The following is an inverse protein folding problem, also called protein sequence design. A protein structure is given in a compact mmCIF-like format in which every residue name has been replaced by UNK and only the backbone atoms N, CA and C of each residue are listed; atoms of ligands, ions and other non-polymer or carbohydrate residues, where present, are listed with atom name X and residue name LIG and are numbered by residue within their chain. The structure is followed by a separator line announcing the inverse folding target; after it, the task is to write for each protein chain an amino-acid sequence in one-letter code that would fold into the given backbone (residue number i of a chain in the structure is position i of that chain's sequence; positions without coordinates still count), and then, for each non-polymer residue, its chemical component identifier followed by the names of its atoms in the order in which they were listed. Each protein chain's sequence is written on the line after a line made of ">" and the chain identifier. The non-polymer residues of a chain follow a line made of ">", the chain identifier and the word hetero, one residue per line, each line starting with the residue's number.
data_IF_974972878844
#
_entry.id   IF_974972878844
#
_cell.length_a   1.000
_cell.length_b   1.000
_cell.length_c   1.000
_cell.angle_alpha   90.00
_cell.angle_beta   90.00
_cell.angle_gamma   90.00
#
_symmetry.space_group_name_H-M   'P 1'
#
loop_
_entity.id
_entity.type
_entity.pdbx_description
1 polymer ?
#
# COMPACT_ATOMS: atom_id res chain seq x y z
N UNK A 1 -12.66 -4.72 11.27
CA UNK A 1 -12.98 -4.03 10.02
C UNK A 1 -14.83 -4.36 10.41
N UNK A 2 -15.17 -3.20 10.00
CA UNK A 2 -16.79 -3.13 9.58
C UNK A 2 -17.30 -3.88 8.50
N UNK A 3 -16.51 -4.11 7.83
CA UNK A 3 -16.61 -5.01 6.00
C UNK A 3 -16.14 -6.97 6.17
N UNK A 4 -17.01 -7.59 6.87
CA UNK A 4 -16.10 -8.89 6.16
C UNK A 4 -16.02 -8.99 4.66
N UNK A 5 -15.15 -9.65 4.38
CA UNK A 5 -14.60 -10.09 2.68
C UNK A 5 -13.64 -9.19 2.14
N UNK A 6 -13.44 -7.74 2.82
CA UNK A 6 -12.62 -6.59 2.61
C UNK A 6 -10.73 -7.47 3.37
N UNK A 7 -9.99 -6.92 1.87
CA UNK A 7 -8.22 -6.66 2.91
C UNK A 7 -7.95 -5.52 2.75
N UNK A 8 -7.02 -5.65 3.90
CA UNK A 8 -6.45 -4.38 4.29
C UNK A 8 -5.12 -4.83 4.51
N UNK A 9 -4.12 -3.72 3.71
CA UNK A 9 -2.71 -4.05 3.61
C UNK A 9 -2.20 -3.00 3.55
N UNK A 10 -0.56 -3.28 2.96
CA UNK A 10 0.34 -1.74 2.37
C UNK A 10 -0.69 -1.53 0.81
N UNK A 11 -0.20 -0.28 0.91
CA UNK A 11 -0.75 0.25 -0.57
C UNK A 11 0.24 1.14 -0.73
N UNK A 12 0.29 1.17 -2.46
CA UNK A 12 1.06 2.43 -3.01
C UNK A 12 0.69 3.87 -2.80
N UNK A 13 -0.70 3.91 -2.33
CA UNK A 13 -1.20 4.97 -1.88
C UNK A 13 -0.49 5.61 -0.66
N UNK A 14 -0.26 4.76 0.40
CA UNK A 14 -0.01 4.83 2.24
C UNK A 14 1.44 5.29 1.46
N UNK A 15 2.00 4.20 0.39
CA UNK A 15 3.99 4.53 0.54
C UNK A 15 4.18 5.58 -0.40
N UNK A 16 3.49 6.31 -1.19
CA UNK A 16 3.77 7.57 -1.91
C UNK A 16 3.90 8.85 -0.86
N UNK A 17 3.12 8.33 0.07
CA UNK A 17 2.67 9.78 0.78
C UNK A 17 3.82 9.81 1.96
N UNK A 18 4.45 8.46 2.33
CA UNK A 18 5.67 8.55 3.19
C UNK A 18 6.96 8.83 2.85
N UNK A 19 7.68 8.59 0.90
CA UNK A 19 8.67 8.38 0.92
C UNK A 19 9.44 9.79 1.69
N UNK A 20 9.07 11.15 1.37
CA UNK A 20 9.83 12.50 2.11
C UNK A 20 9.67 12.15 3.45
N UNK A 21 9.12 11.71 4.22
CA UNK A 21 9.33 11.74 5.49
C UNK A 21 10.16 11.21 6.05
N UNK A 22 10.30 9.54 5.53
CA UNK A 22 11.33 8.60 5.34
C UNK A 22 12.66 9.19 5.03
N UNK A 23 12.60 10.13 3.98
CA UNK A 23 13.89 10.61 3.46
C UNK A 23 14.22 11.69 3.89
N UNK A 24 13.67 12.58 4.82
CA UNK A 24 14.46 13.28 5.46
C UNK A 24 14.02 13.52 6.97
N UNK A 25 13.40 12.44 7.71
CA UNK A 25 13.68 12.13 9.12
C UNK A 25 13.37 10.77 9.33
N UNK A 26 13.77 9.83 8.53
CA UNK A 26 13.95 8.09 8.94
C UNK A 26 12.62 7.01 9.53
N UNK A 27 13.11 6.40 9.06
CA UNK A 27 11.86 5.09 9.44
C UNK A 27 10.97 5.48 11.02
N UNK A 28 11.89 5.77 11.60
CA UNK A 28 10.79 5.93 13.21
C UNK A 28 9.76 7.08 13.28
N UNK A 29 10.22 8.31 12.40
CA UNK A 29 9.12 9.35 12.21
C UNK A 29 8.05 8.42 11.55
N UNK A 30 7.87 7.64 10.49
CA UNK A 30 6.85 6.96 9.72
C UNK A 30 6.37 5.89 10.87
N UNK A 31 7.30 5.39 11.64
CA UNK A 31 6.21 4.55 12.76
C UNK A 31 5.89 5.20 13.58
N UNK A 32 6.25 6.91 13.95
CA UNK A 32 5.41 7.54 14.68
C UNK A 32 4.11 8.25 13.81
N UNK A 33 4.24 8.38 12.72
CA UNK A 33 3.06 8.78 12.11
C UNK A 33 2.08 7.61 11.91
N UNK A 34 2.32 6.49 11.30
CA UNK A 34 1.47 5.35 11.51
C UNK A 34 0.57 5.20 12.64
N UNK A 35 1.27 5.35 13.76
CA UNK A 35 0.47 5.14 15.05
C UNK A 35 -0.52 6.78 15.36
N UNK A 36 -0.04 7.29 14.71
CA UNK A 36 -0.69 9.20 14.57
C UNK A 36 -1.98 8.81 13.55
N UNK A 37 -1.87 8.17 12.75
CA UNK A 37 -2.41 7.90 11.51
C UNK A 37 -4.12 6.68 12.60
N UNK A 38 -3.33 6.02 13.00
CA UNK A 38 -4.22 5.25 13.57
C UNK A 38 -5.17 5.56 14.64
N UNK A 39 -4.64 6.71 15.44
CA UNK A 39 -5.41 7.61 16.54
C UNK A 39 -6.75 8.69 15.70
N UNK A 40 -5.52 9.13 14.70
CA UNK A 40 -6.54 10.05 14.10
C UNK A 40 -8.00 9.23 13.28
N UNK A 41 -7.92 7.92 12.42
CA UNK A 41 -8.33 7.16 12.03
C UNK A 41 -10.18 6.80 13.58
N UNK A 42 -9.27 6.33 14.35
CA UNK A 42 -9.92 5.66 15.53
C UNK A 42 -10.63 7.04 16.08
N UNK A 43 -10.16 7.84 16.62
CA UNK A 43 -10.87 9.53 16.60
C UNK A 43 -12.37 10.00 15.32
N UNK A 44 -11.70 9.50 14.52
CA UNK A 44 -12.74 10.02 13.05
C UNK A 44 -14.22 9.15 13.17
N UNK A 45 -14.30 7.49 13.37
CA UNK A 45 -15.06 6.79 13.83
C UNK A 45 -15.71 6.94 14.64
N UNK A 46 -15.40 7.17 15.80
CA UNK A 46 -16.39 7.91 17.40
C UNK A 46 -16.71 9.24 16.95
N UNK A 47 -16.01 9.87 16.01
CA UNK A 47 -17.08 11.11 15.58
C UNK A 47 -17.96 11.28 14.59
N UNK A 48 -17.98 9.84 13.87
CA UNK A 48 -19.21 9.07 12.76
C UNK A 48 -19.24 9.75 11.65
N UNK A 49 -17.28 10.09 11.26
CA UNK A 49 -17.22 10.65 10.08
C UNK A 49 -17.13 9.83 9.12
N UNK A 50 -17.27 8.82 8.67
CA UNK A 50 -17.29 7.49 7.86
C UNK A 50 -18.70 8.19 7.19
N UNK A 51 -19.79 9.11 7.37
CA UNK A 51 -21.23 9.46 6.94
C UNK A 51 -20.26 10.17 5.87
N UNK A 52 -19.44 10.77 6.42
CA UNK A 52 -19.24 12.70 5.71
C UNK A 52 -18.19 12.15 4.46
N UNK A 53 -17.60 10.96 3.94
CA UNK A 53 -16.77 10.11 3.00
C UNK A 53 -18.04 11.00 1.83
N UNK A 54 -19.28 10.85 1.75
CA UNK A 54 -20.10 10.83 0.62
C UNK A 54 -19.52 12.60 0.03
N UNK A 55 -18.98 13.28 0.89
CA UNK A 55 -18.91 14.88 0.63
C UNK A 55 -17.62 14.31 -0.15
N UNK A 56 -16.89 13.54 -0.43
CA UNK A 56 -15.72 13.69 -1.32
C UNK A 56 -16.30 13.86 -2.72
N UNK A 57 -15.44 14.82 -3.77
CA UNK A 57 -15.80 14.89 -4.88
C UNK A 57 -15.19 14.16 -5.80
N UNK A 58 -15.73 13.24 -6.51
CA UNK A 58 -15.28 12.55 -8.00
C UNK A 58 -14.33 13.29 -8.59
N UNK A 59 -14.12 14.46 -8.78
CA UNK A 59 -12.82 15.40 -9.08
C UNK A 59 -11.56 14.51 -8.19
N UNK A 60 -11.45 14.67 -7.05
CA UNK A 60 -10.63 14.35 -5.96
C UNK A 60 -10.01 13.28 -6.15
N UNK A 61 -10.86 12.27 -6.19
CA UNK A 61 -10.93 11.00 -6.26
C UNK A 61 -10.33 10.62 -7.78
N UNK A 62 -10.89 10.75 -8.84
CA UNK A 62 -10.05 10.59 -9.82
C UNK A 62 -8.80 11.22 -9.76
N UNK A 63 -8.68 12.91 -9.55
CA UNK A 63 -7.29 13.62 -9.73
C UNK A 63 -6.19 12.81 -8.65
N UNK A 64 -6.45 12.06 -7.66
CA UNK A 64 -5.43 11.45 -6.20
C UNK A 64 -5.37 10.29 -7.68
N UNK A 65 -5.67 9.04 -7.78
CA UNK A 65 -5.77 7.61 -8.15
C UNK A 65 -4.79 7.92 -9.75
N UNK A 66 -4.71 9.08 -10.58
CA UNK A 66 -3.98 9.69 -11.40
C UNK A 66 -2.90 10.10 -11.59
N UNK A 67 -2.58 10.75 -9.83
CA UNK A 67 -1.39 11.32 -9.97
C UNK A 67 -0.70 9.80 -9.38
N UNK A 68 -1.32 9.33 -7.98
CA UNK A 68 -0.98 8.21 -7.86
C UNK A 68 0.36 7.39 -9.05
N UNK A 69 -1.05 7.12 -9.85
CA UNK A 69 -0.90 6.11 -10.93
C UNK A 69 0.38 6.48 -12.07
N UNK A 70 0.96 7.84 -11.93
CA UNK A 70 1.70 8.47 -12.51
C UNK A 70 3.13 8.41 -11.77
N UNK A 71 2.70 8.82 -10.47
CA UNK A 71 4.03 9.07 -9.50
C UNK A 71 4.17 7.35 -9.21
N UNK A 72 3.67 6.30 -9.01
CA UNK A 72 3.73 4.74 -9.66
C UNK A 72 4.65 4.37 -10.45
N UNK A 73 4.60 4.76 -11.92
CA UNK A 73 4.85 4.68 -12.77
C UNK A 73 6.79 5.74 -13.13
N UNK A 74 6.67 6.86 -12.53
CA UNK A 74 7.81 7.71 -12.21
C UNK A 74 8.66 6.80 -11.28
N UNK A 75 8.33 6.17 -10.11
CA UNK A 75 9.01 5.38 -9.39
C UNK A 75 10.03 4.46 -10.04
N UNK A 76 9.15 3.87 -11.17
CA UNK A 76 9.74 2.58 -11.78
C UNK A 76 10.85 3.21 -12.68
N UNK A 77 11.05 3.95 -12.92
CA UNK A 77 11.91 4.88 -13.89
C UNK A 77 13.24 4.72 -13.86
N UNK A 78 13.48 5.26 -12.20
CA UNK A 78 14.80 4.86 -11.83
C UNK A 78 15.96 3.43 -12.12
N UNK A 79 14.65 2.39 -12.19
CA UNK A 79 15.29 1.00 -11.98
C UNK A 79 15.34 0.67 -13.64
N UNK A 80 15.41 1.17 -14.13
CA UNK A 80 15.37 1.23 -16.23
C UNK A 80 16.36 2.41 -16.66
N UNK A 81 16.71 3.33 -15.76
CA UNK A 81 18.15 3.91 -16.41
C UNK A 81 19.22 3.89 -16.32
N UNK A 82 20.36 3.66 -17.19
CA UNK A 82 21.65 3.11 -16.48
C UNK A 82 22.11 2.20 -16.50
N UNK A 83 20.97 0.95 -16.83
CA UNK A 83 20.71 -0.39 -16.44
C UNK A 83 21.40 -1.32 -17.76
N UNK A 84 21.81 -2.45 -17.45
CA UNK A 84 22.24 -3.43 -18.67
C UNK A 84 20.93 -3.73 -19.46
N UNK A 85 21.12 -4.18 -20.83
CA UNK A 85 19.90 -5.01 -21.64
C UNK A 85 19.30 -5.60 -20.98
N UNK A 86 20.01 -7.09 -20.07
CA UNK A 86 19.17 -8.04 -19.49
C UNK A 86 17.81 -6.89 -18.81
N UNK A 87 18.20 -5.98 -18.16
CA UNK A 87 17.04 -5.54 -17.38
C UNK A 87 15.99 -4.87 -18.39
N UNK A 88 16.10 -4.46 -19.62
CA UNK A 88 15.06 -4.05 -20.87
C UNK A 88 14.50 -5.55 -21.05
N UNK A 89 15.15 -6.91 -21.64
CA UNK A 89 14.73 -8.21 -21.86
C UNK A 89 13.97 -8.84 -21.30
N UNK A 90 14.38 -8.41 -19.58
CA UNK A 90 13.76 -9.03 -18.68
C UNK A 90 12.15 -7.95 -18.55
N UNK A 91 12.46 -6.90 -18.30
CA UNK A 91 10.93 -6.13 -18.31
C UNK A 91 9.84 -6.50 -19.56
N UNK A 92 10.49 -6.36 -20.49
CA UNK A 92 9.72 -6.70 -22.11
C UNK A 92 9.03 -8.20 -21.75
N UNK A 93 9.74 -8.86 -21.12
CA UNK A 93 9.41 -10.69 -20.90
C UNK A 93 8.60 -10.75 -20.00
N UNK A 94 8.39 -9.70 -19.01
CA UNK A 94 7.47 -9.86 -17.79
C UNK A 94 6.69 -8.99 -17.70
N UNK A 95 6.36 -8.24 -18.79
CA UNK A 95 4.69 -7.31 -19.40
C UNK A 95 4.58 -8.62 -20.60
N UNK A 96 5.15 -9.28 -21.24
CA UNK A 96 4.80 -10.37 -22.20
C UNK A 96 3.99 -11.32 -21.24
N UNK A 97 4.75 -11.66 -20.24
CA UNK A 97 3.82 -12.78 -19.64
C UNK A 97 2.85 -11.83 -19.11
N UNK A 98 2.79 -11.21 -18.23
CA UNK A 98 1.62 -10.79 -17.55
C UNK A 98 0.32 -10.50 -18.36
N UNK A 99 0.63 -9.95 -19.88
CA UNK A 99 -0.47 -9.74 -20.38
C UNK A 99 -0.86 -10.88 -21.63
N UNK A 100 0.02 -11.85 -22.16
CA UNK A 100 -0.29 -12.72 -22.95
C UNK A 100 -0.70 -14.25 -22.22
N UNK A 101 -0.26 -14.45 -20.91
CA UNK A 101 -0.17 -15.74 -20.48
C UNK A 101 -1.57 -15.37 -20.19
N UNK A 102 -2.09 -14.97 -19.59
CA UNK A 102 -4.01 -15.23 -19.66
C UNK A 102 -4.28 -15.61 -20.79
N UNK A 103 -4.24 -15.83 -22.29
CA UNK A 103 -4.80 -15.98 -23.20
C UNK A 103 -4.69 -17.51 -23.43
N UNK A 104 -3.87 -18.15 -22.90
CA UNK A 104 -3.01 -19.58 -22.58
C UNK A 104 -4.63 -20.16 -22.90
N UNK A 105 -5.22 -21.45 -23.11
CA UNK A 105 -6.64 -21.85 -22.76
C UNK A 105 -5.96 -22.80 -21.39
N UNK A 106 -7.35 -23.23 -20.99
CA UNK A 106 -7.21 -23.64 -19.57
C UNK A 106 -6.51 -23.34 -18.46
N UNK A 107 -5.23 -23.06 -18.88
CA UNK A 107 -3.96 -22.78 -17.62
C UNK A 107 -3.77 -21.34 -17.16
N UNK A 108 -4.15 -20.67 -18.24
CA UNK A 108 -4.33 -18.75 -18.41
C UNK A 108 -5.43 -18.42 -17.78
N UNK A 109 -6.28 -19.37 -17.08
CA UNK A 109 -7.27 -18.53 -16.37
C UNK A 109 -7.27 -19.10 -14.66
N UNK A 110 -6.33 -20.56 -14.69
CA UNK A 110 -6.19 -20.66 -13.36
C UNK A 110 -5.56 -19.82 -12.35
N UNK A 111 -4.06 -19.37 -12.85
CA UNK A 111 -2.64 -19.18 -11.97
C UNK A 111 -2.75 -17.30 -12.67
N UNK A 112 -2.66 -16.94 -11.58
CA UNK A 112 -2.35 -15.53 -11.90
C UNK A 112 -1.00 -14.93 -12.62
N UNK A 113 -1.03 -14.42 -13.58
CA UNK A 113 0.20 -13.83 -14.19
C UNK A 113 1.22 -13.31 -13.79
N UNK A 114 1.14 -12.41 -12.68
CA UNK A 114 2.15 -11.99 -11.80
C UNK A 114 2.88 -12.93 -11.20
N UNK A 115 2.17 -13.81 -10.66
CA UNK A 115 3.09 -14.99 -9.80
C UNK A 115 4.01 -15.88 -10.89
N UNK A 116 3.05 -16.33 -12.14
CA UNK A 116 4.02 -16.92 -13.49
C UNK A 116 5.00 -16.02 -13.69
N UNK A 117 5.24 -14.56 -14.16
CA UNK A 117 6.01 -14.13 -14.21
C UNK A 117 7.22 -13.90 -13.51
N UNK A 118 6.96 -13.28 -11.86
CA UNK A 118 7.81 -13.62 -10.88
C UNK A 118 8.50 -14.79 -11.16
N UNK A 119 8.11 -16.48 -10.89
CA UNK A 119 8.76 -17.43 -11.10
C UNK A 119 9.63 -17.37 -12.07
N UNK A 120 9.06 -16.93 -13.08
CA UNK A 120 9.90 -17.70 -14.33
C UNK A 120 11.22 -16.69 -14.64
N UNK A 121 10.63 -15.57 -14.49
CA UNK A 121 11.78 -14.02 -14.29
C UNK A 121 13.20 -14.78 -13.45
N UNK A 122 12.30 -14.99 -12.05
CA UNK A 122 13.55 -15.04 -10.83
C UNK A 122 14.35 -16.70 -11.45
N UNK A 123 13.66 -17.60 -12.23
CA UNK A 123 14.33 -18.74 -12.63
C UNK A 123 15.11 -18.55 -13.66
N UNK A 124 15.17 -17.68 -14.50
CA UNK A 124 15.89 -17.44 -15.46
C UNK A 124 17.74 -16.72 -15.16
N UNK A 125 16.69 -15.60 -13.91
CA UNK A 125 18.01 -14.76 -13.53
C UNK A 125 19.24 -15.38 -12.95
N UNK A 126 18.32 -16.90 -12.04
CA UNK A 126 19.16 -17.44 -11.41
C UNK A 126 19.42 -18.29 -12.11
N UNK A 127 19.52 -19.07 -13.26
CA UNK A 127 20.19 -20.26 -13.89
C UNK A 127 21.07 -19.46 -15.32
N UNK A 128 20.81 -18.27 -15.52
CA UNK A 128 21.67 -17.72 -16.46
C UNK A 128 23.09 -16.81 -15.64
N UNK A 129 22.70 -16.52 -14.35
CA UNK A 129 23.82 -16.05 -13.14
C UNK A 129 23.79 -14.19 -14.13
N UNK A 130 22.51 -14.05 -14.22
CA UNK A 130 22.09 -12.69 -14.27
C UNK A 130 22.60 -11.86 -13.74
N UNK A 131 23.37 -10.44 -14.08
CA UNK A 131 23.95 -9.62 -13.27
C UNK A 131 22.75 -8.42 -13.01
N UNK A 132 21.67 -8.56 -12.60
CA UNK A 132 21.04 -7.50 -12.51
C UNK A 132 20.80 -7.67 -10.60
N UNK A 133 20.07 -5.80 -10.87
CA UNK A 133 19.50 -5.33 -9.07
C UNK A 133 18.67 -6.41 -8.69
N UNK A 134 18.77 -6.62 -7.45
CA UNK A 134 17.74 -8.05 -6.58
C UNK A 134 16.79 -6.87 -5.76
N UNK A 135 16.23 -7.85 -5.10
CA UNK A 135 14.83 -6.91 -4.33
C UNK A 135 15.87 -6.92 -2.88
N UNK A 136 17.26 -7.36 -2.69
CA UNK A 136 17.63 -8.16 -1.44
C UNK A 136 18.32 -6.53 -1.28
N UNK A 137 19.16 -6.22 -2.64
CA UNK A 137 19.69 -4.69 -2.67
C UNK A 137 19.48 -3.95 -2.10
N UNK A 138 17.98 -3.65 -2.48
CA UNK A 138 17.30 -2.74 -2.18
C UNK A 138 16.41 -2.50 -0.01
N UNK A 139 17.08 -3.55 0.75
CA UNK A 139 16.85 -4.05 2.15
C UNK A 139 16.74 -5.61 2.53
N UNK A 140 16.74 -5.15 3.42
CA UNK A 140 16.56 -6.59 4.13
C UNK A 140 15.10 -7.07 4.20
N UNK A 141 15.38 -7.87 4.05
CA UNK A 141 13.92 -8.91 4.06
C UNK A 141 13.61 -9.39 5.96
N UNK A 142 12.39 -9.69 6.23
CA UNK A 142 11.92 -10.01 7.70
C UNK A 142 12.67 -11.55 7.54
N UNK A 143 13.06 -11.91 8.74
CA UNK A 143 13.84 -13.08 9.13
C UNK A 143 13.10 -13.57 10.24
N UNK A 144 12.49 -13.11 10.86
CA UNK A 144 11.95 -13.15 12.00
C UNK A 144 10.56 -12.54 12.52
N UNK A 145 9.85 -13.22 13.51
CA UNK A 145 8.52 -12.63 13.65
C UNK A 145 8.47 -11.16 13.92
N UNK A 146 7.64 -10.27 13.59
CA UNK A 146 7.55 -8.79 13.86
C UNK A 146 7.57 -8.63 15.68
N UNK A 147 8.41 -8.16 16.20
CA UNK A 147 8.99 -7.81 17.44
C UNK A 147 8.46 -6.34 17.82
N UNK A 148 7.45 -5.92 19.11
CA UNK A 148 7.13 -4.70 19.41
C UNK A 148 8.34 -4.08 19.65
N UNK A 149 8.32 -2.63 18.69
CA UNK A 149 8.98 -1.50 17.94
C UNK A 149 8.32 -0.19 18.67
N UNK A 150 9.16 -0.06 20.03
CA UNK A 150 8.20 1.85 20.46
C UNK A 150 8.95 2.88 19.62
N UNK A 151 8.65 3.95 18.55
CA UNK A 151 9.19 4.70 17.96
C UNK A 151 10.19 5.46 18.48
N UNK A 152 11.52 5.27 18.62
CA UNK A 152 12.81 6.13 18.92
C UNK A 152 12.65 7.75 18.50
N UNK A 153 11.42 8.27 18.45
CA UNK A 153 11.37 10.03 18.19
C UNK A 153 11.27 10.98 19.18
N UNK A 154 11.54 12.18 19.49
CA UNK A 154 11.35 12.98 20.58
C UNK A 154 10.43 13.22 20.61
N UNK A 155 9.47 13.00 21.93
CA UNK A 155 8.11 13.18 22.11
C UNK A 155 7.95 14.68 22.70
N UNK A 156 7.99 15.78 21.61
CA UNK A 156 7.79 16.94 21.11
C UNK A 156 7.00 17.50 20.83
N UNK A 157 6.34 18.91 20.97
CA UNK A 157 5.58 19.22 19.62
C UNK A 157 6.31 19.18 18.83
N UNK A 158 7.56 19.40 17.81
CA UNK A 158 8.47 19.48 16.84
C UNK A 158 7.98 18.51 16.01
N UNK A 159 8.15 16.96 16.66
CA UNK A 159 7.88 15.73 16.21
C UNK A 159 6.69 15.89 15.98
N UNK A 160 5.19 16.53 16.58
CA UNK A 160 3.84 16.42 16.25
C UNK A 160 3.74 17.16 15.26
N UNK A 161 4.67 18.68 15.24
CA UNK A 161 4.30 19.48 13.22
C UNK A 161 4.73 18.85 12.36
N UNK A 162 5.97 18.09 12.32
CA UNK A 162 6.18 17.01 11.26
C UNK A 162 5.21 15.89 10.83
N UNK A 163 5.54 14.78 11.91
CA UNK A 163 4.97 14.00 11.74
C UNK A 163 2.97 14.18 11.13
N UNK A 164 2.48 15.16 11.83
CA UNK A 164 0.74 15.90 11.83
C UNK A 164 0.16 15.75 10.29
N UNK A 165 1.23 16.30 9.52
CA UNK A 165 0.27 17.03 8.28
C UNK A 165 0.56 15.08 7.24
N UNK A 166 1.62 14.65 7.52
CA UNK A 166 1.45 12.79 6.77
C UNK A 166 0.10 12.22 7.30
N UNK A 167 0.26 12.04 9.27
CA UNK A 167 -0.72 11.05 9.36
C UNK A 167 -1.91 11.35 9.32
N UNK A 168 -2.50 12.79 8.80
CA UNK A 168 -3.57 13.59 8.64
C UNK A 168 -4.37 13.32 7.03
N UNK A 169 -3.28 13.10 6.02
CA UNK A 169 -3.01 12.62 5.05
C UNK A 169 -3.33 11.17 4.40
N UNK A 170 -2.46 10.41 5.74
CA UNK A 170 -2.97 9.23 5.38
C UNK A 170 -4.26 8.16 6.19
N UNK A 171 -4.22 9.18 7.16
CA UNK A 171 -5.63 8.68 7.45
C UNK A 171 -6.90 9.44 6.29
N UNK A 172 -6.94 10.26 6.05
CA UNK A 172 -8.23 10.93 5.18
C UNK A 172 -7.94 9.95 3.94
N UNK A 173 -7.25 9.60 3.27
CA UNK A 173 -6.52 8.30 2.43
C UNK A 173 -6.92 7.24 2.43
N UNK A 174 -6.54 6.26 3.91
CA UNK A 174 -6.73 5.14 4.43
C UNK A 174 -8.22 5.17 4.53
N UNK A 175 -8.82 6.33 4.96
CA UNK A 175 -10.41 6.25 5.51
C UNK A 175 -11.34 6.15 3.57
N UNK A 176 -10.80 6.96 2.80
CA UNK A 176 -11.35 6.98 1.93
C UNK A 176 -11.51 5.49 0.93
N UNK A 177 -10.08 4.98 0.89
CA UNK A 177 -10.06 3.70 0.20
C UNK A 177 -10.99 2.71 0.76
N UNK A 178 -10.56 2.75 2.15
CA UNK A 178 -12.14 1.98 2.92
C UNK A 178 -13.28 1.70 2.76
N UNK A 179 -13.83 3.01 2.65
CA UNK A 179 -15.35 3.37 1.68
C UNK A 179 -15.57 3.06 0.69
N UNK A 180 -14.59 3.62 0.03
CA UNK A 180 -14.94 3.18 -1.53
C UNK A 180 -14.76 1.38 -1.69
N UNK A 181 -13.59 0.87 -1.37
CA UNK A 181 -14.01 -0.74 -1.33
C UNK A 181 -14.65 -1.61 -0.74
N UNK A 182 -15.27 -1.00 1.01
CA UNK A 182 -16.36 -1.41 1.17
C UNK A 182 -17.70 -1.46 0.85
N UNK A 183 -17.62 -0.18 0.05
CA UNK A 183 -19.08 0.23 -0.69
C UNK A 183 -19.29 -1.07 -1.88
N UNK A 184 -18.43 -1.53 -2.38
CA UNK A 184 -17.79 -2.18 -3.69
C UNK A 184 -18.32 -3.38 -3.02
N UNK A 185 -17.38 -3.96 -1.84
CA UNK A 185 -18.32 -5.42 -1.77
C UNK A 185 -19.58 -5.35 -0.77
N UNK A 186 -20.13 -3.91 -0.29
CA UNK A 186 -21.59 -4.04 0.06
C UNK A 186 -22.14 -4.61 -1.29
N UNK A 187 -22.35 -3.82 -2.71
CA UNK A 187 -22.72 -3.66 -3.73
C UNK A 187 -22.76 -5.36 -4.37
N UNK A 188 -21.50 -5.69 -4.10
CA UNK A 188 -21.29 -6.72 -4.92
C UNK A 188 -21.86 -8.37 -3.90
N UNK A 189 -22.10 -8.17 -2.98
CA UNK A 189 -22.99 -8.94 -1.85
C UNK A 189 -24.25 -8.80 -1.34
N UNK A 190 -24.91 -7.63 -1.69
CA UNK A 190 -25.85 -7.20 -1.32
C UNK A 190 -26.15 -6.92 0.28
N UNK A 191 -25.07 -7.13 0.70
CA UNK A 191 -25.18 -6.55 2.29
C UNK A 191 -24.17 -4.98 2.84
N UNK A 192 -24.87 -4.51 4.05
CA UNK A 192 -24.32 -3.27 4.08
C UNK A 192 -23.11 -3.29 5.46
N UNK A 193 -22.40 -2.86 5.60
CA UNK A 193 -21.39 -2.66 6.33
C UNK A 193 -21.56 -1.31 7.07
N UNK A 194 -20.80 -1.50 7.99
CA UNK A 194 -20.91 -0.46 9.69
C UNK A 194 -19.62 0.51 9.16
N UNK A 195 -19.26 1.60 8.45
CA UNK A 195 -18.33 2.09 7.96
C UNK A 195 -17.38 2.97 9.01
N UNK A 196 -18.26 3.44 10.22
CA UNK A 196 -17.65 3.98 11.56
C UNK A 196 -16.50 2.86 12.10
N UNK A 197 -17.81 1.20 12.43
CA UNK A 197 -16.60 0.37 13.07
C UNK A 197 -15.42 -0.22 11.87
N UNK A 198 -15.48 0.58 10.70
CA UNK A 198 -14.54 0.27 9.59
C UNK A 198 -13.32 0.62 9.94
N UNK A 199 -13.62 2.47 10.24
CA UNK A 199 -12.70 3.36 10.49
C UNK A 199 -12.01 2.61 11.90
N UNK A 200 -12.95 2.53 12.59
CA UNK A 200 -11.90 2.51 13.96
C UNK A 200 -11.07 0.52 13.59
N UNK A 201 -11.44 -0.11 13.40
CA UNK A 201 -10.65 -1.33 12.97
C UNK A 201 -9.54 -1.01 12.35
N UNK A 202 -9.60 -0.42 10.92
CA UNK A 202 -8.61 0.24 10.67
C UNK A 202 -7.09 1.06 11.02
N UNK A 203 -7.87 2.08 12.45
CA UNK A 203 -7.27 2.56 12.94
C UNK A 203 -6.26 2.02 13.71
N UNK A 204 -6.77 0.77 14.46
CA UNK A 204 -6.01 -0.26 15.66
C UNK A 204 -5.05 -0.73 15.07
N UNK A 205 -5.64 -1.25 13.65
CA UNK A 205 -5.25 -2.10 12.74
C UNK A 205 -3.59 -0.89 12.86
N UNK A 206 -3.56 0.34 12.14
CA UNK A 206 -2.54 1.34 11.71
C UNK A 206 -1.55 1.20 13.18
N UNK A 207 -2.50 1.45 14.57
CA UNK A 207 -1.25 1.38 15.87
C UNK A 207 -0.62 0.11 16.09
N UNK A 208 -1.02 -0.47 15.75
CA UNK A 208 -0.79 -1.86 15.94
C UNK A 208 0.57 -2.01 14.66
N UNK A 209 0.34 -2.00 13.50
CA UNK A 209 1.52 -2.19 12.25
C UNK A 209 2.61 -1.18 12.60
N UNK A 210 2.27 0.15 13.26
CA UNK A 210 3.22 1.15 13.35
C UNK A 210 4.15 0.86 14.64
N UNK A 211 3.77 -0.24 15.98
CA UNK A 211 4.35 -0.39 17.12
C UNK A 211 4.64 -1.89 16.59
N UNK A 212 4.79 -2.39 15.71
CA UNK A 212 5.54 -3.66 14.95
C UNK A 212 6.01 -3.24 13.80
N UNK A 213 6.57 -2.24 13.60
CA UNK A 213 7.74 -1.62 12.99
C UNK A 213 7.09 -1.87 11.39
N UNK A 214 5.27 -1.77 11.42
CA UNK A 214 4.97 -1.86 9.89
C UNK A 214 4.37 -0.45 9.66
N UNK A 215 4.69 -0.34 8.00
CA UNK A 215 3.94 0.95 7.42
C UNK A 215 2.58 1.21 7.75
N UNK A 216 1.66 2.45 7.12
CA UNK A 216 0.43 2.60 7.34
C UNK A 216 0.02 2.22 5.98
N UNK A 217 -1.29 1.24 6.71
CA UNK A 217 -1.78 0.35 5.68
C UNK A 217 -3.21 1.08 5.46
N UNK A 218 -4.09 0.42 4.30
CA UNK A 218 -5.74 0.52 4.34
C UNK A 218 -6.10 -0.28 3.15
N UNK A 219 -7.79 -0.39 3.25
CA UNK A 219 -8.15 -1.23 1.47
C UNK A 219 -7.85 -1.17 0.46
N UNK A 220 -7.66 -2.27 0.28
CA UNK A 220 -7.63 -2.30 -1.64
C UNK A 220 -8.67 -3.19 -2.32
N UNK A 221 -9.16 -2.17 -3.22
CA UNK A 221 -9.91 -2.36 -4.22
C UNK A 221 -9.39 -3.58 -4.84
N UNK A 222 -8.83 -4.07 -5.81
CA UNK A 222 -8.07 -4.97 -6.35
C UNK A 222 -7.65 -6.02 -5.90
N UNK A 223 -7.69 -6.48 -4.73
CA UNK A 223 -7.22 -7.70 -4.09
C UNK A 223 -9.18 -7.97 -3.20
N UNK A 224 -9.50 -7.03 -3.32
CA UNK A 224 -10.85 -7.60 -2.27
C UNK A 224 -12.32 -7.94 -3.46
N UNK A 225 -12.26 -7.98 -4.43
CA UNK A 225 -13.01 -7.77 -5.71
C UNK A 225 -12.22 -9.36 -6.83
#
# INVERSE_FOLDING_TARGET
>A
GGRPGMISAATGAMALLMITLVKEHGLEYLLAATVLTGVLQIAAGYLKLGSLMRFVSRSVVTGFVNALAILIFMAQVPELTGVTWHVYAMTAGGLGIIYLFPWLPVVGKLVPSPLVCILTLTAIALLLGLDIRTVGDMGELPDTLPVFLWPDVPLSLDTLRIIFPYAAALAVVGLLESMMTATIIDDLTDTESDKNRECKGQGIANIGAGLLGGMAGCAMIGQSV
#
